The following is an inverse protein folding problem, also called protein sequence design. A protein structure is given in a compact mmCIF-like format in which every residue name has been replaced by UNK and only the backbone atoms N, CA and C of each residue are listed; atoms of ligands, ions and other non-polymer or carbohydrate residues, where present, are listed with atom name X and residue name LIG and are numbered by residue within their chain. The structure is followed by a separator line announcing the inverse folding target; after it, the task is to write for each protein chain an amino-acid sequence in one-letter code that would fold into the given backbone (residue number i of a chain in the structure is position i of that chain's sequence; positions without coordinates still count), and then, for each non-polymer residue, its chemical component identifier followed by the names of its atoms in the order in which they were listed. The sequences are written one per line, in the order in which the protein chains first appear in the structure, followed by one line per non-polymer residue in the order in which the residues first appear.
data_IF_348757340500
#
_entry.id   IF_348757340500
#
_cell.length_a   1.000
_cell.length_b   1.000
_cell.length_c   1.000
_cell.angle_alpha   90.00
_cell.angle_beta   90.00
_cell.angle_gamma   90.00
#
_symmetry.space_group_name_H-M   'P 1'
#
loop_
_entity.id
_entity.type
_entity.pdbx_description
1 polymer ?
#
# COMPACT_ATOMS: atom_id res chain seq x y z
N UNK A 1 30.37 -21.59 14.17
CA UNK A 1 28.79 -21.87 12.77
C UNK A 1 27.94 -21.59 13.31
N UNK A 2 27.11 -20.22 13.06
CA UNK A 2 25.86 -19.61 12.93
C UNK A 2 25.13 -20.12 12.54
N UNK A 3 23.61 -20.50 13.59
CA UNK A 3 22.46 -20.96 13.04
C UNK A 3 22.20 -20.50 11.85
N UNK A 4 21.69 -21.63 10.73
CA UNK A 4 21.18 -21.14 9.45
C UNK A 4 20.15 -20.08 10.20
N UNK A 5 19.83 -19.12 9.57
CA UNK A 5 19.31 -17.68 9.79
C UNK A 5 17.99 -18.30 9.11
N UNK A 6 16.74 -18.56 10.46
CA UNK A 6 15.34 -18.97 10.12
C UNK A 6 14.75 -18.48 9.39
N UNK A 7 14.74 -18.09 8.33
CA UNK A 7 14.21 -16.59 7.35
C UNK A 7 12.48 -17.13 7.66
N UNK A 8 12.14 -18.53 7.89
CA UNK A 8 10.80 -18.55 8.63
C UNK A 8 10.21 -17.39 9.42
N UNK A 9 11.13 -17.68 10.54
CA UNK A 9 11.49 -17.51 11.84
C UNK A 9 11.06 -15.72 12.24
N UNK A 10 12.07 -15.20 11.14
CA UNK A 10 12.09 -13.77 10.60
C UNK A 10 11.40 -13.23 10.07
N UNK A 11 10.68 -13.38 9.07
CA UNK A 11 9.30 -13.18 8.34
C UNK A 11 7.99 -13.27 8.80
N UNK A 12 8.22 -14.31 9.81
CA UNK A 12 6.56 -14.64 11.05
C UNK A 12 6.53 -13.04 12.02
N UNK A 13 8.15 -12.66 12.42
CA UNK A 13 8.67 -11.69 13.27
C UNK A 13 8.40 -10.31 12.87
N UNK A 14 8.17 -10.21 11.65
CA UNK A 14 7.62 -9.02 10.81
C UNK A 14 6.17 -8.59 10.73
N UNK A 15 5.29 -9.77 10.78
CA UNK A 15 4.04 -9.67 10.54
C UNK A 15 3.13 -8.24 11.13
N UNK A 16 3.24 -7.74 12.45
CA UNK A 16 2.82 -6.54 13.19
C UNK A 16 3.44 -5.50 12.40
N UNK A 17 4.51 -5.60 12.04
CA UNK A 17 5.32 -4.25 11.89
C UNK A 17 4.96 -4.01 10.29
N UNK A 18 4.90 -4.71 9.71
CA UNK A 18 4.33 -5.31 7.99
C UNK A 18 2.82 -4.53 7.72
N UNK A 19 2.19 -5.28 8.86
CA UNK A 19 0.89 -4.54 9.29
C UNK A 19 1.02 -3.41 9.38
N UNK A 20 1.27 -3.40 10.06
CA UNK A 20 1.46 -1.34 10.90
C UNK A 20 1.56 -0.65 9.53
N UNK A 21 2.41 -1.24 8.60
CA UNK A 21 2.71 0.02 7.20
C UNK A 21 1.25 -0.14 6.02
N UNK A 22 0.98 -1.67 6.48
CA UNK A 22 -0.22 -1.66 5.17
C UNK A 22 -1.18 -1.19 5.76
N UNK A 23 -1.57 -0.90 7.70
CA UNK A 23 -2.63 -0.19 8.16
C UNK A 23 -2.47 1.08 7.76
N UNK A 24 -1.29 1.89 7.58
CA UNK A 24 -0.90 3.03 7.40
C UNK A 24 -1.14 3.71 6.03
N UNK A 25 -0.66 2.90 4.90
CA UNK A 25 -1.75 2.84 3.52
C UNK A 25 -2.70 2.83 3.26
N UNK A 26 -3.34 1.92 3.72
CA UNK A 26 -5.11 1.95 4.08
C UNK A 26 -5.51 3.03 4.01
N UNK A 27 -4.81 3.51 5.49
CA UNK A 27 -5.56 4.53 6.32
C UNK A 27 -5.33 6.18 5.45
N UNK A 28 -4.35 6.64 4.48
CA UNK A 28 -3.86 7.18 3.81
C UNK A 28 -4.69 7.50 2.57
N UNK A 29 -5.18 6.35 1.71
CA UNK A 29 -6.07 6.00 0.86
C UNK A 29 -7.13 6.25 1.50
N UNK A 30 -7.95 5.82 2.38
CA UNK A 30 -9.33 6.30 2.72
C UNK A 30 -9.34 7.65 2.90
N UNK A 31 -8.39 8.33 3.86
CA UNK A 31 -8.31 9.64 4.07
C UNK A 31 -8.24 10.64 2.96
N UNK A 32 -7.52 10.01 1.73
CA UNK A 32 -7.33 11.06 0.37
C UNK A 32 -8.72 11.04 -0.49
N UNK A 33 -9.32 9.42 -0.54
CA UNK A 33 -10.64 8.94 -0.99
C UNK A 33 -11.55 10.46 -0.60
N UNK A 34 -11.82 10.27 0.81
CA UNK A 34 -12.94 11.14 1.56
C UNK A 34 -12.73 12.60 1.42
N UNK A 35 -10.77 13.17 1.25
CA UNK A 35 -10.96 14.83 1.05
C UNK A 35 -10.98 15.16 -0.26
N UNK A 36 -11.76 13.67 -1.37
CA UNK A 36 -11.87 14.32 -2.46
C UNK A 36 -13.74 14.14 -2.68
N UNK A 37 -14.37 13.90 -1.64
CA UNK A 37 -16.04 13.92 -1.85
C UNK A 37 -16.09 15.24 -0.61
N UNK A 38 -17.89 15.32 -1.43
CA UNK A 38 -18.11 16.50 -0.13
C UNK A 38 -19.26 15.34 0.63
N UNK A 39 -19.18 15.35 1.78
CA UNK A 39 -19.81 14.86 2.87
C UNK A 39 -21.57 15.76 3.18
N UNK A 40 -22.35 15.10 2.77
CA UNK A 40 -23.49 14.81 2.86
C UNK A 40 -24.31 15.26 4.34
N UNK A 41 -25.79 15.49 4.48
CA UNK A 41 -26.21 15.87 5.88
C UNK A 41 -26.52 14.15 6.61
N UNK A 42 -27.09 13.53 5.91
CA UNK A 42 -26.94 11.95 6.20
C UNK A 42 -25.18 11.09 6.68
N UNK A 43 -24.63 12.17 6.49
CA UNK A 43 -23.07 11.55 6.64
C UNK A 43 -22.52 10.83 5.54
N UNK A 44 -23.50 10.73 4.16
CA UNK A 44 -22.90 10.10 2.79
C UNK A 44 -21.36 10.87 2.36
N UNK A 45 -20.99 10.32 1.35
CA UNK A 45 -19.73 10.86 0.39
C UNK A 45 -20.19 10.69 -1.17
N UNK A 46 -20.78 11.94 -1.75
CA UNK A 46 -20.51 12.31 -3.13
C UNK A 46 -19.03 12.04 -3.58
N UNK A 47 -18.46 11.23 -4.39
CA UNK A 47 -17.37 11.77 -5.14
C UNK A 47 -17.82 12.11 -6.51
N UNK A 48 -16.61 12.91 -7.23
CA UNK A 48 -16.71 13.46 -8.91
C UNK A 48 -16.30 11.23 -9.14
N UNK A 49 -17.11 12.11 -10.53
CA UNK A 49 -17.61 10.96 -11.18
C UNK A 49 -15.99 10.37 -11.86
N UNK A 50 -15.53 11.62 -12.27
CA UNK A 50 -14.41 10.73 -12.96
C UNK A 50 -13.20 10.28 -11.72
N UNK A 51 -13.34 10.68 -10.50
CA UNK A 51 -12.68 9.82 -9.87
C UNK A 51 -13.03 8.36 -9.72
N UNK A 52 -13.92 8.32 -9.62
CA UNK A 52 -14.85 7.03 -8.93
C UNK A 52 -13.94 5.86 -10.67
N UNK A 53 -14.74 6.53 -11.77
CA UNK A 53 -14.15 6.02 -13.55
C UNK A 53 -13.11 5.43 -13.40
N UNK A 54 -12.48 6.43 -12.28
CA UNK A 54 -10.35 6.35 -12.93
C UNK A 54 -9.87 4.95 -11.65
N UNK A 55 -10.79 5.66 -10.77
CA UNK A 55 -10.21 4.40 -9.65
C UNK A 55 -10.66 2.91 -10.18
N UNK A 56 -12.29 2.81 -10.61
CA UNK A 56 -12.50 1.46 -10.84
C UNK A 56 -12.06 1.03 -11.84
N UNK A 57 -11.64 1.56 -13.38
CA UNK A 57 -10.81 1.24 -14.18
C UNK A 57 -8.90 0.48 -13.21
N UNK A 58 -8.60 1.65 -12.55
CA UNK A 58 -7.53 1.23 -11.84
C UNK A 58 -7.06 -0.27 -11.28
N UNK A 59 -8.75 -0.24 -10.84
CA UNK A 59 -8.54 -1.62 -9.08
C UNK A 59 -9.14 -2.90 -10.37
N UNK A 60 -9.58 -2.80 -11.82
CA UNK A 60 -10.17 -3.92 -12.55
C UNK A 60 -8.50 -4.01 -13.11
N UNK A 61 -7.57 -3.16 -13.33
CA UNK A 61 -6.56 -3.36 -14.53
C UNK A 61 -4.95 -3.99 -13.98
N UNK A 62 -4.75 -4.64 -14.45
CA UNK A 62 -3.57 -5.23 -13.88
C UNK A 62 -2.14 -4.68 -14.16
N UNK A 63 -1.68 -4.63 -12.55
CA UNK A 63 -0.30 -3.79 -12.89
C UNK A 63 0.64 -3.87 -13.97
N UNK A 64 0.53 -4.52 -14.84
CA UNK A 64 1.73 -4.82 -15.37
C UNK A 64 0.97 -4.14 -17.58
N UNK A 65 -0.44 -4.06 -16.93
CA UNK A 65 -1.30 -3.22 -17.56
C UNK A 65 -1.61 -1.97 -17.76
N UNK A 66 -1.10 -1.15 -16.20
CA UNK A 66 -1.37 0.13 -15.86
C UNK A 66 -0.80 1.02 -16.41
N UNK A 67 -0.87 2.26 -16.85
CA UNK A 67 0.42 3.45 -17.29
C UNK A 67 1.78 3.51 -16.05
N UNK A 68 2.34 3.70 -16.57
CA UNK A 68 3.84 3.96 -16.11
C UNK A 68 3.69 4.77 -15.01
N UNK A 69 2.71 5.92 -14.47
CA UNK A 69 2.77 6.70 -13.79
C UNK A 69 2.18 6.32 -12.61
N UNK A 70 0.91 5.31 -12.49
CA UNK A 70 0.29 4.56 -11.86
C UNK A 70 1.14 3.42 -10.99
N UNK A 71 1.63 2.64 -12.28
CA UNK A 71 2.51 1.96 -11.28
C UNK A 71 3.99 2.71 -10.89
N UNK A 72 4.79 3.39 -10.43
CA UNK A 72 5.20 4.38 -10.14
C UNK A 72 4.73 4.83 -8.25
N UNK A 73 3.25 4.80 -8.31
CA UNK A 73 2.55 5.23 -7.50
C UNK A 73 2.69 3.93 -6.21
N UNK A 74 2.61 2.52 -7.17
CA UNK A 74 2.31 1.64 -6.61
C UNK A 74 4.10 1.63 -6.22
N UNK A 75 5.01 1.05 -6.80
CA UNK A 75 6.00 1.14 -6.36
C UNK A 75 6.65 1.80 -5.04
N UNK A 76 6.15 3.38 -5.22
CA UNK A 76 6.20 3.99 -3.99
C UNK A 76 5.97 3.40 -2.56
N UNK A 77 4.41 2.80 -2.45
CA UNK A 77 4.26 2.23 -1.68
C UNK A 77 4.74 0.87 -1.45
N UNK A 78 5.60 0.19 -1.92
CA UNK A 78 6.72 -0.70 -1.82
C UNK A 78 7.82 -0.59 -1.41
N UNK A 79 8.26 0.74 -1.47
CA UNK A 79 9.72 1.50 -1.31
C UNK A 79 9.44 1.46 0.62
N UNK A 80 7.69 2.05 0.75
CA UNK A 80 7.90 2.23 2.69
C UNK A 80 8.34 0.99 3.36
N UNK A 81 7.99 0.03 2.74
CA UNK A 81 8.57 -1.47 3.60
C UNK A 81 9.30 -2.64 3.02
N UNK A 82 10.01 -2.24 1.71
CA UNK A 82 11.25 -3.14 1.52
C UNK A 82 12.23 -2.80 2.49
N UNK A 83 12.80 -1.83 2.58
CA UNK A 83 13.86 -1.71 3.97
C UNK A 83 13.84 -1.99 5.12
N UNK A 84 12.63 -2.32 5.66
CA UNK A 84 12.47 -3.11 6.89
C UNK A 84 12.38 -4.60 6.77
N UNK A 85 12.19 -5.23 5.14
CA UNK A 85 12.37 -6.45 5.31
C UNK A 85 13.83 -6.93 4.96
N UNK A 86 14.91 -5.81 4.30
CA UNK A 86 15.85 -6.18 3.67
C UNK A 86 16.58 -6.01 5.38
N UNK A 87 16.25 -4.93 5.82
CA UNK A 87 16.85 -4.92 7.28
C UNK A 87 17.05 -6.24 8.50
N UNK A 88 15.80 -6.84 8.19
CA UNK A 88 15.37 -7.95 8.84
C UNK A 88 16.32 -9.27 8.41
N UNK A 89 16.92 -9.20 6.78
CA UNK A 89 17.37 -10.17 5.96
C UNK A 89 18.82 -9.81 6.32
N UNK A 90 19.30 -8.89 7.18
CA UNK A 90 21.07 -8.09 7.03
C UNK A 90 21.44 -7.65 5.69
N UNK A 91 20.75 -7.56 4.84
CA UNK A 91 20.92 -7.18 3.40
C UNK A 91 20.59 -5.69 3.41
N UNK A 92 21.71 -4.30 2.74
CA UNK A 92 21.62 -3.37 2.53
C UNK A 92 20.29 -3.02 1.16
N UNK A 93 20.12 -2.31 1.21
CA UNK A 93 19.11 -1.35 -0.51
C UNK A 93 20.28 -0.53 -0.26
#
# INVERSE_FOLDING_TARGET
MGEPMNVESILKGLIDELAAVEHERWSHWQRYMHSKGVRQADGSLILPSELVERWERQAVTDYYSLPETEQESDREQVNRYLPIIAAALGVQL
#
